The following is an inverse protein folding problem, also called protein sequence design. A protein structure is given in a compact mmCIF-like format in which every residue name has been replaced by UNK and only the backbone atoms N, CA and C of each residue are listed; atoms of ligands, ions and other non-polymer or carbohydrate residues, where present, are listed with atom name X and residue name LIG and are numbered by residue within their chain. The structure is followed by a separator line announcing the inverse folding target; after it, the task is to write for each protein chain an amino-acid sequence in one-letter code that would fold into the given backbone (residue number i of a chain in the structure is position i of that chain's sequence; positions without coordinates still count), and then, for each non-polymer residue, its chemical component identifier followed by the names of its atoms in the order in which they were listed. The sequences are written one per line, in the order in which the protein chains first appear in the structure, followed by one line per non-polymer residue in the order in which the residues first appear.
data_IF_024238026920
#
_entry.id   IF_024238026920
#
_cell.length_a   1.000
_cell.length_b   1.000
_cell.length_c   1.000
_cell.angle_alpha   90.00
_cell.angle_beta   90.00
_cell.angle_gamma   90.00
#
_symmetry.space_group_name_H-M   'P 1'
#
loop_
_entity.id
_entity.type
_entity.pdbx_description
1 polymer ?
#
# COMPACT_ATOMS: atom_id res chain seq x y z
N UNK A 1 11.98 15.92 1.52
CA UNK A 1 11.52 15.05 1.71
C UNK A 1 12.83 14.06 2.26
N UNK A 2 13.03 13.90 3.17
CA UNK A 2 14.47 13.04 3.64
C UNK A 2 14.11 11.53 4.25
N UNK A 3 12.82 11.31 4.57
CA UNK A 3 12.06 10.75 5.28
C UNK A 3 11.84 9.05 4.93
N UNK A 4 11.74 9.17 3.71
CA UNK A 4 10.82 8.04 2.46
C UNK A 4 12.37 7.58 2.00
N UNK A 5 13.48 8.61 1.71
CA UNK A 5 14.44 8.39 1.00
C UNK A 5 15.54 7.22 0.97
N UNK A 6 15.71 6.86 2.36
CA UNK A 6 16.76 5.45 2.30
C UNK A 6 15.57 4.42 1.82
N UNK A 7 14.42 4.28 2.21
CA UNK A 7 13.46 3.07 2.04
C UNK A 7 13.51 2.82 0.48
N UNK A 8 12.93 4.14 -0.44
CA UNK A 8 13.08 4.14 -2.15
C UNK A 8 14.14 4.02 -2.72
N UNK A 9 15.54 3.95 -1.96
CA UNK A 9 16.44 3.22 -2.46
C UNK A 9 17.03 1.83 -2.47
N UNK A 10 15.94 1.86 -1.45
CA UNK A 10 16.10 0.11 -1.33
C UNK A 10 15.35 -0.68 -2.24
N UNK A 11 14.70 0.14 -3.36
CA UNK A 11 13.38 -0.91 -4.05
C UNK A 11 13.80 -1.35 -5.24
N UNK A 12 15.23 -1.80 -5.55
CA UNK A 12 16.02 -2.83 -6.26
C UNK A 12 15.83 -3.95 -5.38
N UNK A 13 16.20 -4.04 -4.56
CA UNK A 13 17.08 -4.83 -3.58
C UNK A 13 16.08 -5.51 -2.58
N UNK A 14 14.43 -5.28 -2.41
CA UNK A 14 13.47 -5.39 -1.85
C UNK A 14 13.05 -6.77 -2.99
N UNK A 15 12.44 -7.55 -2.47
CA UNK A 15 11.11 -8.27 -2.77
C UNK A 15 9.71 -7.41 -2.64
N UNK A 16 8.82 -7.15 -3.80
CA UNK A 16 7.46 -5.88 -3.38
C UNK A 16 7.22 -5.99 -2.46
N UNK A 17 6.32 -7.61 -1.91
CA UNK A 17 5.77 -7.06 -0.35
C UNK A 17 6.84 -6.57 0.65
N UNK A 18 7.82 -7.12 0.87
CA UNK A 18 8.58 -6.78 1.95
C UNK A 18 9.18 -5.12 1.71
N UNK A 19 9.07 -4.15 0.48
CA UNK A 19 9.32 -3.22 -0.30
C UNK A 19 8.42 -2.43 0.32
N UNK A 20 6.92 -2.79 0.16
CA UNK A 20 5.47 -2.58 0.65
C UNK A 20 5.46 -2.22 1.79
N UNK A 21 5.90 -3.41 2.86
CA UNK A 21 5.82 -3.23 4.25
C UNK A 21 6.79 -2.15 4.68
N UNK A 22 8.11 -1.93 4.08
CA UNK A 22 8.88 -1.25 4.79
C UNK A 22 8.54 -0.14 4.93
N UNK A 23 8.04 0.46 4.08
CA UNK A 23 7.63 1.80 3.17
C UNK A 23 6.30 2.09 4.21
N UNK A 24 5.47 1.70 4.33
CA UNK A 24 4.16 1.67 5.28
C UNK A 24 4.58 1.78 6.38
N UNK A 25 5.95 0.85 7.30
CA UNK A 25 6.09 1.23 8.03
C UNK A 25 6.37 2.73 8.32
N UNK A 26 7.41 2.69 7.47
CA UNK A 26 8.46 3.74 7.79
C UNK A 26 7.14 5.16 7.61
N UNK A 27 6.27 5.25 6.69
CA UNK A 27 4.86 6.12 6.72
C UNK A 27 4.51 5.92 8.31
N UNK A 28 4.20 4.90 8.72
CA UNK A 28 3.63 5.30 9.90
C UNK A 28 4.72 5.79 10.90
N UNK A 29 5.88 5.70 11.27
CA UNK A 29 6.74 6.54 11.85
C UNK A 29 6.99 8.03 11.75
N UNK A 30 6.70 8.36 10.39
CA UNK A 30 6.54 10.04 10.26
C UNK A 30 5.04 10.28 10.74
N UNK A 31 3.96 9.31 11.02
CA UNK A 31 3.00 9.76 11.59
C UNK A 31 2.87 9.48 12.96
N UNK A 32 3.09 8.61 13.82
CA UNK A 32 3.59 9.19 14.83
C UNK A 32 4.38 10.66 15.60
N UNK A 33 5.47 10.60 14.20
CA UNK A 33 6.29 12.07 14.66
C UNK A 33 5.52 13.31 14.53
N UNK A 34 4.38 13.00 13.51
CA UNK A 34 3.15 14.54 13.30
C UNK A 34 1.89 14.18 13.77
N UNK A 35 1.52 14.16 14.59
CA UNK A 35 0.61 13.94 15.30
C UNK A 35 -0.71 14.99 15.04
N UNK A 36 -0.70 16.47 14.93
CA UNK A 36 -1.43 17.06 14.01
C UNK A 36 -1.64 16.83 12.47
N UNK A 37 -0.76 16.32 11.53
CA UNK A 37 -0.92 15.94 10.62
C UNK A 37 -1.72 15.06 10.05
N UNK A 38 -1.64 13.99 11.05
CA UNK A 38 -2.49 12.89 11.58
C UNK A 38 -3.89 13.72 12.11
N UNK A 39 -4.34 14.09 12.77
CA UNK A 39 -5.64 14.76 13.36
C UNK A 39 -6.39 15.56 11.91
N UNK A 40 -5.48 16.62 11.56
CA UNK A 40 -5.85 16.56 10.08
C UNK A 40 -6.85 15.97 8.89
N UNK A 41 -5.82 14.90 8.93
CA UNK A 41 -6.43 13.43 8.19
C UNK A 41 -7.65 13.27 8.54
N UNK A 42 -7.63 12.91 9.82
CA UNK A 42 -8.84 12.23 10.08
C UNK A 42 -10.35 13.00 9.92
N UNK A 43 -9.51 14.35 10.86
CA UNK A 43 -11.26 15.39 10.75
C UNK A 43 -11.61 15.49 9.01
N UNK A 44 -10.85 15.44 7.81
CA UNK A 44 -10.92 15.06 6.39
C UNK A 44 -11.60 14.36 6.62
N UNK A 45 -11.25 12.87 6.82
CA UNK A 45 -11.98 11.88 6.21
C UNK A 45 -13.13 11.75 7.11
N UNK A 46 -13.47 11.84 8.37
CA UNK A 46 -14.48 12.15 9.17
C UNK A 46 -15.74 13.11 8.93
N UNK A 47 -15.46 14.14 8.31
CA UNK A 47 -16.16 15.19 7.81
C UNK A 47 -16.89 14.81 6.51
N UNK A 48 -18.38 14.95 7.11
CA UNK A 48 -19.31 14.53 5.63
C UNK A 48 -19.87 15.81 4.87
N UNK A 49 -18.94 17.11 4.88
CA UNK A 49 -19.00 17.71 3.43
C UNK A 49 -18.58 17.54 2.01
N UNK A 50 -19.38 18.28 1.18
CA UNK A 50 -18.54 18.16 0.07
C UNK A 50 -17.32 18.99 -0.55
N UNK A 51 -16.92 19.30 0.50
CA UNK A 51 -15.74 19.98 0.62
C UNK A 51 -14.30 19.64 0.68
N UNK A 52 -14.21 18.14 1.40
CA UNK A 52 -13.42 17.14 1.96
C UNK A 52 -12.80 16.96 0.60
N UNK A 53 -14.16 16.84 -0.85
CA UNK A 53 -13.59 16.03 -1.43
C UNK A 53 -12.15 16.67 -2.59
N UNK A 54 -13.03 18.30 -2.73
CA UNK A 54 -11.63 19.15 -3.20
C UNK A 54 -10.62 19.49 -2.09
N UNK A 55 -10.63 19.32 -0.98
CA UNK A 55 -9.79 19.66 0.01
C UNK A 55 -8.33 18.04 -0.13
N UNK A 56 -9.25 17.21 -0.24
CA UNK A 56 -8.24 15.97 -0.59
C UNK A 56 -7.50 15.76 -1.90
N UNK A 57 -8.32 16.12 -2.59
CA UNK A 57 -7.67 16.44 -4.09
C UNK A 57 -6.70 17.31 -4.22
N UNK A 58 -6.55 18.78 -3.55
CA UNK A 58 -5.61 19.49 -3.46
C UNK A 58 -4.50 18.80 -2.96
N UNK A 59 -4.79 18.50 -1.36
CA UNK A 59 -3.74 17.97 -0.81
C UNK A 59 -2.96 16.96 -1.37
N UNK A 60 -3.41 16.19 -2.01
CA UNK A 60 -2.98 15.19 -2.81
C UNK A 60 -2.31 15.48 -3.96
N UNK A 61 -3.08 16.30 -4.89
CA UNK A 61 -2.06 17.28 -5.81
C UNK A 61 -0.82 17.70 -5.24
N UNK A 62 -1.03 18.12 -4.13
CA UNK A 62 0.57 19.23 -3.86
C UNK A 62 1.80 18.56 -3.53
N UNK A 63 1.27 17.39 -2.37
CA UNK A 63 2.17 16.05 -2.09
C UNK A 63 2.57 15.37 -3.11
N UNK A 64 2.26 15.22 -4.26
CA UNK A 64 2.63 14.75 -5.40
C UNK A 64 3.63 15.40 -6.17
N UNK A 65 2.92 16.85 -6.34
CA UNK A 65 4.22 17.59 -7.14
C UNK A 65 4.80 17.89 -6.70
N UNK A 66 5.52 17.17 -5.13
CA UNK A 66 6.85 17.32 -4.60
C UNK A 66 7.55 15.74 -5.03
N UNK A 67 6.96 14.76 -5.05
CA UNK A 67 7.44 13.91 -5.27
C UNK A 67 7.87 13.36 -6.72
N UNK A 68 9.18 13.79 -7.40
CA UNK A 68 9.68 13.90 -8.89
C UNK A 68 9.14 12.51 -9.68
N UNK A 69 7.98 11.79 -8.95
CA UNK A 69 7.61 10.47 -9.20
C UNK A 69 6.33 10.22 -9.20
N UNK A 70 5.76 10.12 -9.96
CA UNK A 70 4.29 9.70 -9.59
C UNK A 70 3.92 8.73 -9.20
N UNK A 71 3.58 8.39 -7.91
CA UNK A 71 3.24 6.75 -7.34
C UNK A 71 2.50 5.19 -7.95
N UNK A 72 1.38 6.43 -8.86
CA UNK A 72 0.80 4.97 -9.95
C UNK A 72 2.24 4.72 -10.45
N UNK A 73 2.86 5.24 -11.23
CA UNK A 73 4.36 5.09 -12.05
C UNK A 73 5.39 4.12 -11.35
N UNK A 74 5.40 4.80 -9.85
CA UNK A 74 6.61 3.51 -9.12
C UNK A 74 5.48 2.38 -8.68
N UNK A 75 4.75 2.00 -8.24
CA UNK A 75 4.18 0.71 -8.04
C UNK A 75 3.86 0.11 -9.25
N UNK A 76 3.28 0.66 -10.49
CA UNK A 76 3.60 0.07 -12.06
C UNK A 76 5.06 -0.72 -12.20
N UNK A 77 6.00 -0.10 -11.98
CA UNK A 77 7.57 0.01 -12.28
C UNK A 77 7.64 -1.71 -11.07
N UNK A 78 7.33 -1.63 -9.68
CA UNK A 78 7.67 -2.19 -8.47
C UNK A 78 7.00 -3.92 -9.63
N UNK A 79 5.44 -3.62 -9.44
CA UNK A 79 4.76 -4.53 -9.85
C UNK A 79 5.06 -5.44 -11.21
N UNK A 80 5.71 -4.75 -11.92
CA UNK A 80 6.13 -5.39 -13.39
C UNK A 80 7.49 -6.30 -13.19
N UNK A 81 8.57 -5.68 -12.26
CA UNK A 81 9.53 -5.92 -11.91
C UNK A 81 9.18 -7.51 -10.78
N UNK A 82 8.33 -7.32 -10.17
CA UNK A 82 8.15 -8.27 -9.45
C UNK A 82 7.41 -9.93 -9.94
N UNK A 83 6.73 -9.45 -11.10
CA UNK A 83 5.94 -10.45 -12.37
C UNK A 83 7.10 -11.02 -12.83
N UNK A 84 7.96 -10.19 -13.50
CA UNK A 84 9.47 -10.78 -13.91
C UNK A 84 10.25 -11.65 -13.18
N UNK A 85 10.48 -11.53 -11.73
CA UNK A 85 11.23 -11.76 -10.84
C UNK A 85 10.48 -13.36 -10.31
N UNK A 86 9.42 -13.81 -10.75
CA UNK A 86 8.08 -14.47 -10.39
C UNK A 86 7.35 -14.54 -8.82
N UNK A 87 7.72 -13.37 -8.25
CA UNK A 87 7.29 -12.88 -6.95
C UNK A 87 6.14 -12.84 -6.58
N UNK A 88 5.13 -12.19 -7.82
CA UNK A 88 3.82 -12.42 -7.76
C UNK A 88 3.33 -12.74 -9.08
N UNK A 89 2.42 -13.58 -9.36
CA UNK A 89 1.66 -14.40 -10.17
C UNK A 89 1.54 -13.47 -11.84
N UNK A 90 1.29 -14.16 -12.76
CA UNK A 90 1.49 -13.30 -13.95
C UNK A 90 -0.10 -13.17 -14.36
N UNK A 91 -1.31 -13.79 -13.54
CA UNK A 91 -2.46 -14.19 -13.83
C UNK A 91 -3.31 -12.92 -14.37
N UNK A 92 -2.60 -11.56 -13.87
CA UNK A 92 -3.17 -10.40 -13.48
C UNK A 92 -2.41 -9.52 -14.31
N UNK A 93 -3.01 -8.34 -15.16
CA UNK A 93 -1.96 -7.19 -15.22
C UNK A 93 -1.22 -6.28 -14.53
N UNK A 94 -0.02 -5.57 -14.61
CA UNK A 94 0.13 -4.88 -13.77
C UNK A 94 -0.70 -4.08 -13.08
N UNK A 95 -1.15 -3.38 -14.28
CA UNK A 95 -2.83 -2.45 -13.30
C UNK A 95 -3.64 -3.15 -12.68
N UNK A 96 -3.83 -4.32 -13.43
CA UNK A 96 -5.41 -4.63 -11.96
C UNK A 96 -4.24 -5.11 -10.78
N UNK A 97 -3.01 -5.61 -10.23
CA UNK A 97 -2.73 -5.72 -9.62
C UNK A 97 -2.33 -4.64 -8.77
N UNK A 98 -1.77 -3.37 -9.70
CA UNK A 98 -1.86 -1.82 -8.27
C UNK A 98 -3.21 -1.34 -8.18
N UNK A 99 -4.25 -1.22 -9.17
CA UNK A 99 -5.62 -1.39 -8.52
C UNK A 99 -5.68 -2.03 -7.46
N UNK A 100 -5.74 -2.85 -7.38
CA UNK A 100 -5.97 -3.39 -5.69
C UNK A 100 -4.95 -3.41 -4.75
N UNK A 101 -3.61 -3.81 -5.04
CA UNK A 101 -2.91 -2.78 -3.79
C UNK A 101 -3.42 -1.21 -3.18
N UNK A 102 -3.35 -0.23 -4.04
CA UNK A 102 -3.59 1.06 -4.09
C UNK A 102 -5.16 0.69 -3.40
N UNK A 103 -6.52 0.39 -3.65
CA UNK A 103 -7.33 0.26 -3.29
C UNK A 103 -7.64 -0.21 -1.72
N UNK A 104 -7.09 -1.20 -1.01
CA UNK A 104 -6.42 -2.01 -0.21
C UNK A 104 -5.45 -1.28 1.09
N UNK A 105 -4.67 -0.04 0.42
CA UNK A 105 -3.63 0.82 1.23
C UNK A 105 -4.46 1.80 1.47
N UNK A 106 -5.84 2.47 0.64
CA UNK A 106 -6.46 3.10 0.91
C UNK A 106 -7.72 2.90 1.75
N UNK A 107 -7.67 2.15 2.02
CA UNK A 107 -9.03 0.84 2.84
C UNK A 107 -8.14 0.61 4.21
N UNK A 108 -6.98 0.02 4.71
CA UNK A 108 -6.34 0.73 6.18
C UNK A 108 -6.05 1.62 6.49
N UNK A 109 -5.30 2.76 5.82
CA UNK A 109 -5.91 4.08 5.83
C UNK A 109 -7.15 4.95 6.40
N UNK A 110 -8.01 5.07 5.85
CA UNK A 110 -9.43 5.22 6.45
C UNK A 110 -9.66 4.05 7.66
N UNK A 111 -9.51 2.80 7.66
CA UNK A 111 -9.58 2.39 8.42
C UNK A 111 -8.84 2.35 9.99
N UNK A 112 -7.70 3.10 10.16
CA UNK A 112 -6.57 3.10 10.70
C UNK A 112 -6.98 4.45 11.64
N UNK A 113 -7.63 5.51 10.51
CA UNK A 113 -7.92 6.78 10.85
C UNK A 113 -9.07 7.24 11.26
N UNK A 114 -10.05 6.08 11.23
CA UNK A 114 -11.73 5.74 11.48
C UNK A 114 -11.38 5.00 13.20
N UNK A 115 -10.72 4.88 13.47
CA UNK A 115 -10.22 3.75 14.80
C UNK A 115 -10.51 4.48 15.92
N UNK A 116 -11.29 4.39 16.45
CA UNK A 116 -11.18 5.37 18.37
C UNK A 116 -10.79 4.42 18.93
N UNK A 117 -9.36 4.34 18.44
CA UNK A 117 -8.13 3.90 19.16
C UNK A 117 -7.19 5.17 19.91
N UNK A 118 -6.40 5.00 20.84
CA UNK A 118 -5.51 6.24 21.11
C UNK A 118 -4.37 6.07 20.16
N UNK A 119 -3.81 5.19 19.91
CA UNK A 119 -2.70 5.11 18.95
C UNK A 119 -2.65 4.36 17.44
N UNK A 120 -3.55 4.83 16.55
CA UNK A 120 -3.53 3.97 15.54
C UNK A 120 -2.80 3.90 14.71
N UNK A 121 -1.03 4.03 14.51
CA UNK A 121 -0.53 3.63 13.83
C UNK A 121 0.88 2.88 15.00
N UNK A 122 0.17 2.78 16.76
CA UNK A 122 0.71 1.87 17.84
C UNK A 122 0.15 0.61 16.59
N UNK A 123 0.66 -0.45 18.18
CA UNK A 123 0.60 -1.91 17.89
C UNK A 123 -0.07 -2.69 16.78
N UNK A 124 -1.76 -2.07 17.01
CA UNK A 124 -2.75 -2.30 16.17
C UNK A 124 -3.15 -2.15 15.14
N UNK A 125 -2.38 -0.82 15.20
CA UNK A 125 -2.75 -0.20 13.34
C UNK A 125 -1.15 -1.22 12.65
N UNK A 126 0.17 -1.41 13.17
CA UNK A 126 0.93 -2.12 12.33
C UNK A 126 0.36 -3.88 12.45
N UNK A 127 -0.55 -4.31 13.15
CA UNK A 127 -0.99 -5.42 12.93
C UNK A 127 -2.16 -5.25 11.80
N UNK A 128 -3.01 -4.29 11.60
CA UNK A 128 -3.73 -4.35 10.40
C UNK A 128 -3.02 -4.23 9.26
N UNK A 129 -1.51 -3.43 8.93
CA UNK A 129 -0.87 -3.24 8.03
C UNK A 129 -0.10 -4.85 7.86
N UNK A 130 0.41 -5.32 8.64
CA UNK A 130 0.81 -7.26 8.82
C UNK A 130 0.15 -7.85 7.99
N UNK A 131 -1.97 -7.88 8.96
CA UNK A 131 -2.63 -9.15 8.11
C UNK A 131 -2.64 -8.04 6.17
N UNK A 132 -2.95 -7.05 5.98
CA UNK A 132 -3.16 -6.33 4.68
C UNK A 132 -2.23 -6.91 4.38
N UNK A 133 -1.01 -6.71 4.30
CA UNK A 133 0.23 -7.25 3.20
C UNK A 133 0.03 -8.94 2.91
N UNK A 134 -0.04 -9.65 4.11
CA UNK A 134 -0.27 -11.03 3.71
C UNK A 134 -1.44 -11.60 2.88
N UNK A 135 -2.60 -10.66 3.05
CA UNK A 135 -3.94 -11.16 2.02
C UNK A 135 -3.12 -10.92 1.06
N UNK A 136 -1.89 -9.41 0.64
CA UNK A 136 -2.07 -9.24 -1.01
C UNK A 136 -1.27 -10.50 -1.19
N UNK A 137 -0.16 -10.70 -0.50
CA UNK A 137 0.67 -11.67 -0.83
C UNK A 137 0.03 -13.14 -1.15
N UNK A 138 -0.93 -13.22 -0.25
CA UNK A 138 -1.79 -14.71 -0.32
C UNK A 138 -2.39 -14.90 -1.85
N UNK A 139 -2.64 -13.68 -1.82
CA UNK A 139 -3.97 -13.45 -3.40
C UNK A 139 -2.83 -13.42 -4.74
N UNK A 140 -1.76 -12.99 -4.67
CA UNK A 140 -0.81 -12.81 -5.56
C UNK A 140 0.48 -13.61 -5.68
N UNK A 141 0.84 -14.37 -5.12
CA UNK A 141 1.61 -15.83 -4.40
C UNK A 141 1.20 -16.77 -5.00
N UNK A 142 0.28 -17.10 -4.17
CA UNK A 142 -0.71 -18.38 -4.04
C UNK A 142 -1.20 -19.30 -5.35
N UNK A 143 -1.14 -18.47 -6.21
CA UNK A 143 -2.58 -18.79 -7.42
C UNK A 143 -2.15 -19.68 -8.56
N UNK A 144 -0.92 -20.20 -8.14
CA UNK A 144 -0.26 -21.04 -9.20
C UNK A 144 -0.66 -22.27 -8.62
N UNK A 145 -0.64 -22.64 -7.20
CA UNK A 145 -0.10 -23.64 -6.91
C UNK A 145 -1.57 -24.68 -6.77
N UNK A 146 -2.58 -23.88 -7.73
CA UNK A 146 -3.89 -24.42 -8.03
C UNK A 146 -3.78 -24.97 -9.61
N UNK A 147 -3.24 -24.48 -10.37
CA UNK A 147 -2.84 -24.94 -12.22
C UNK A 147 -2.32 -26.22 -12.53
N UNK A 148 -2.09 -26.49 -11.34
CA UNK A 148 -0.59 -27.94 -11.22
C UNK A 148 -1.57 -29.43 -10.63
N UNK A 149 -2.82 -29.11 -10.21
CA UNK A 149 -3.33 -29.70 -9.44
C UNK A 149 -4.58 -30.63 -9.98
N UNK A 150 -4.55 -30.46 -11.83
CA UNK A 150 -5.96 -30.83 -12.30
C UNK A 150 -5.18 -31.25 -13.65
N UNK A 151 -4.97 -32.59 -13.59
CA UNK A 151 -4.89 -33.36 -15.08
C UNK A 151 -3.74 -34.56 -14.01
N UNK A 152 -4.75 -35.31 -14.01
CA UNK A 152 -4.60 -37.18 -13.66
C UNK A 152 -5.59 -37.76 -14.62
N UNK A 153 -5.37 -37.46 -15.89
CA UNK A 153 -6.10 -38.74 -16.88
C UNK A 153 -5.29 -40.18 -16.59
N UNK A 154 -6.23 -41.01 -15.70
CA UNK A 154 -5.99 -42.27 -15.94
C UNK A 154 -7.03 -42.66 -17.21
N UNK A 155 -6.05 -43.25 -18.19
CA UNK A 155 -6.40 -44.18 -18.68
C UNK A 155 -6.42 -45.66 -18.24
#
# INVERSE_FOLDING_TARGET
MEFLAPVLQMRKDLGFFDFLMLLEKQAFQFAKQNPQSVQIGRDIIISKTLEKEKLLKTIVEEAYRQIQTDPNNLYLELIKNAITREEITDAYSPETVNFYVQTMVEGVNKRLLTLNISDPFGKEGEAILEEFISILKHGFCNLENKKQGGNKTND
#
